data_IF_888488559363
#
_entry.id   IF_888488559363
#
_cell.length_a   1.000
_cell.length_b   1.000
_cell.length_c   1.000
_cell.angle_alpha   90.00
_cell.angle_beta   90.00
_cell.angle_gamma   90.00
#
_symmetry.space_group_name_H-M   'P 1'
#
loop_
_entity.id
_entity.type
_entity.pdbx_description
1 polymer ?
#
# COMPACT_ATOMS: atom_id res chain seq x y z
N UNK A 1 -6.07 -2.75 -18.37
CA UNK A 1 -5.87 -1.87 -17.05
C UNK A 1 -4.52 -2.66 -16.61
N UNK A 2 -3.56 -1.35 -15.98
CA UNK A 2 -2.70 -1.25 -15.58
C UNK A 2 -2.78 -1.49 -14.07
N UNK A 3 -1.35 -2.97 -13.47
CA UNK A 3 -1.76 -3.59 -12.86
C UNK A 3 -0.40 -3.00 -12.21
N UNK A 4 0.19 -2.90 -11.00
CA UNK A 4 0.93 -2.70 -10.10
C UNK A 4 1.48 -3.40 -9.00
N UNK A 5 2.53 -4.28 -8.79
CA UNK A 5 2.78 -4.61 -7.55
C UNK A 5 4.23 -4.13 -6.62
N UNK A 6 3.74 -3.40 -5.62
CA UNK A 6 4.74 -3.00 -5.17
C UNK A 6 5.57 -3.93 -3.05
N UNK A 7 6.58 -4.39 -4.00
CA UNK A 7 7.28 -4.78 -2.77
C UNK A 7 8.20 -4.12 -1.74
N UNK A 8 7.84 -4.16 -0.58
CA UNK A 8 8.27 -3.17 0.89
C UNK A 8 8.66 -4.15 1.46
N UNK A 9 9.91 -5.07 1.19
CA UNK A 9 10.07 -6.22 2.18
C UNK A 9 10.74 -5.78 3.54
N UNK A 10 10.95 -4.52 3.90
CA UNK A 10 11.95 -4.16 4.99
C UNK A 10 11.92 -3.16 5.58
N UNK A 11 10.60 -2.04 4.78
CA UNK A 11 10.46 -0.73 5.84
C UNK A 11 9.57 -0.94 6.68
N UNK A 12 9.82 -0.31 7.67
CA UNK A 12 8.84 0.05 9.04
C UNK A 12 7.51 0.74 8.86
N UNK A 13 7.53 2.22 8.01
CA UNK A 13 6.82 2.77 8.34
C UNK A 13 6.36 3.24 6.77
N UNK A 14 5.28 4.34 6.53
CA UNK A 14 5.56 5.18 4.98
C UNK A 14 4.88 6.02 5.18
N UNK A 15 5.54 7.40 4.38
CA UNK A 15 4.98 8.58 4.75
C UNK A 15 3.78 9.22 4.26
N UNK A 16 3.12 9.89 4.70
CA UNK A 16 1.46 10.39 4.04
C UNK A 16 1.92 10.49 3.06
N UNK A 17 3.79 11.39 2.22
CA UNK A 17 3.60 12.09 1.19
C UNK A 17 3.21 10.70 0.30
N UNK A 18 3.86 9.58 0.54
CA UNK A 18 4.01 8.15 -0.49
C UNK A 18 2.29 7.58 -0.32
N UNK A 19 1.59 7.77 1.09
CA UNK A 19 0.03 7.12 0.84
C UNK A 19 -0.49 7.94 0.20
N UNK A 20 -0.43 9.21 0.17
CA UNK A 20 -1.40 10.28 -0.57
C UNK A 20 -1.32 10.11 -1.98
N UNK A 21 0.34 9.69 -2.54
CA UNK A 21 0.55 9.38 -4.21
C UNK A 21 -0.34 8.00 -4.55
N UNK A 22 -0.17 6.68 -3.47
CA UNK A 22 -0.92 5.97 -3.82
C UNK A 22 -2.17 6.06 -3.77
N UNK A 23 -2.90 6.91 -3.48
CA UNK A 23 -4.25 6.60 -2.93
C UNK A 23 -4.71 7.40 -4.72
N UNK A 24 -3.92 8.20 -5.45
CA UNK A 24 -4.22 9.18 -6.45
C UNK A 24 -4.14 8.00 -7.43
N UNK A 25 -3.16 6.71 -7.51
CA UNK A 25 -3.30 6.30 -8.29
C UNK A 25 -4.32 5.26 -8.09
N UNK A 26 -4.82 5.06 -7.06
CA UNK A 26 -5.54 3.99 -7.17
C UNK A 26 -7.37 4.78 -7.92
N UNK A 27 -7.20 5.94 -7.13
CA UNK A 27 -8.93 6.68 -6.99
C UNK A 27 -8.57 7.62 -8.55
N UNK A 28 -7.70 8.38 -8.59
CA UNK A 28 -7.99 9.00 -10.05
C UNK A 28 -7.33 8.62 -11.17
N UNK A 29 -6.30 7.43 -11.26
CA UNK A 29 -5.86 6.58 -12.17
C UNK A 29 -6.41 5.17 -12.55
N UNK A 30 -7.49 4.91 -11.15
CA UNK A 30 -8.03 3.41 -11.62
C UNK A 30 -6.94 2.50 -12.16
N UNK A 31 -5.54 2.34 -11.53
CA UNK A 31 -4.43 1.30 -10.76
C UNK A 31 -4.83 0.44 -10.18
N UNK A 32 -4.24 -1.10 -10.57
CA UNK A 32 -5.17 -1.88 -9.87
C UNK A 32 -3.72 -2.18 -8.94
N UNK A 33 -3.76 -1.57 -8.05
CA UNK A 33 -2.53 -1.43 -7.02
C UNK A 33 -2.33 -2.81 -5.62
N UNK A 34 -1.40 -3.08 -5.90
CA UNK A 34 -1.33 -4.49 -5.07
C UNK A 34 0.07 -4.55 -4.02
N UNK A 35 -0.07 -4.19 -2.69
CA UNK A 35 0.97 -4.07 -1.68
C UNK A 35 1.60 -5.78 -0.97
N UNK A 36 2.94 -6.15 -1.35
CA UNK A 36 3.49 -6.84 -0.38
C UNK A 36 4.59 -6.38 0.72
N UNK A 37 3.80 -6.65 1.71
CA UNK A 37 4.93 -6.11 2.95
C UNK A 37 5.06 -7.22 3.99
N UNK A 38 6.47 -7.38 4.50
CA UNK A 38 6.45 -8.64 5.25
C UNK A 38 7.00 -7.84 6.69
N UNK A 39 7.06 -6.42 7.01
CA UNK A 39 6.87 -5.82 8.12
C UNK A 39 6.03 -5.55 8.54
N UNK A 40 5.38 -6.39 10.51
CA UNK A 40 4.29 -6.09 10.44
C UNK A 40 4.34 -4.74 11.25
N UNK A 41 4.99 -3.56 11.30
CA UNK A 41 4.69 -2.24 12.04
C UNK A 41 3.93 -1.32 10.56
N UNK A 42 4.49 -2.05 9.28
CA UNK A 42 4.06 -1.23 8.55
C UNK A 42 3.07 -1.91 7.99
N UNK A 43 2.01 -3.03 7.84
CA UNK A 43 1.07 -3.64 8.09
C UNK A 43 -0.13 -3.34 8.83
N UNK A 44 0.43 -3.19 9.82
CA UNK A 44 -0.44 -2.02 11.06
C UNK A 44 -0.55 -1.08 11.13
N UNK A 45 0.21 -0.01 10.34
CA UNK A 45 0.21 1.19 10.18
C UNK A 45 -0.91 1.29 9.11
N UNK A 46 -1.31 0.55 7.89
CA UNK A 46 -1.71 0.52 6.82
C UNK A 46 -3.10 -0.13 7.37
N UNK A 47 -3.58 -1.26 8.28
CA UNK A 47 -4.80 -1.67 8.61
C UNK A 47 -5.15 -0.58 9.81
N UNK A 48 -4.62 0.10 10.62
CA UNK A 48 -5.21 1.59 11.38
C UNK A 48 -5.79 2.22 10.66
N UNK A 49 -5.11 2.55 9.33
CA UNK A 49 -5.37 3.52 8.43
C UNK A 49 -6.36 3.24 7.67
N UNK A 50 -7.47 1.80 7.91
CA UNK A 50 -8.08 1.42 7.12
C UNK A 50 -7.72 1.08 5.15
N UNK A 51 -6.15 0.96 4.80
CA UNK A 51 -5.85 1.15 3.31
C UNK A 51 -5.32 -0.41 3.34
N UNK A 52 -5.75 -1.43 4.16
CA UNK A 52 -5.27 -2.67 3.69
C UNK A 52 -6.16 -2.98 2.38
N UNK A 53 -7.36 -3.07 2.53
CA UNK A 53 -8.46 -3.23 1.40
C UNK A 53 -8.04 -2.31 0.02
N UNK A 54 -7.81 -0.79 0.57
CA UNK A 54 -7.92 -0.17 -0.47
C UNK A 54 -6.46 -0.46 -1.82
N UNK A 55 -5.48 -0.79 -1.09
CA UNK A 55 -3.50 -1.23 -1.17
C UNK A 55 -3.77 -2.89 -1.66
N UNK A 56 -4.87 -3.39 -1.29
CA UNK A 56 -4.56 -4.82 -1.37
C UNK A 56 -3.03 -5.61 -1.14
N UNK A 57 -3.32 -4.56 0.12
CA UNK A 57 -1.91 -5.56 0.86
C UNK A 57 -2.27 -6.70 1.25
N UNK A 58 -0.94 -7.67 1.12
CA UNK A 58 -0.47 -8.80 1.36
C UNK A 58 0.72 -8.95 2.41
N UNK A 59 0.25 -10.05 3.45
CA UNK A 59 2.13 -10.25 3.73
C UNK A 59 2.76 -10.92 3.28
N UNK A 60 4.28 -11.06 3.07
CA UNK A 60 4.70 -11.89 2.57
C UNK A 60 4.99 -12.82 3.14
#
# INVERSE_FOLDING_TARGET
>A
QRKITINIPQSLTMTSSVIGYLLKLVFEHKIDLSILVKDEKLFNLLDVLNLVAVFKVKKM
#
